data_IF_112069520108
#
_entry.id   IF_112069520108
#
_cell.length_a   1.000
_cell.length_b   1.000
_cell.length_c   1.000
_cell.angle_alpha   90.00
_cell.angle_beta   90.00
_cell.angle_gamma   90.00
#
_symmetry.space_group_name_H-M   'P 1'
#
loop_
_entity.id
_entity.type
_entity.pdbx_description
1 polymer ?
#
# COMPACT_ATOMS: atom_id res chain seq x y z
N UNK A 1 -34.52 25.57 -11.06
CA UNK A 1 -33.86 23.89 -10.85
C UNK A 1 -35.49 23.39 -9.68
N UNK A 2 -36.16 22.76 -9.97
CA UNK A 2 -37.15 21.05 -9.55
C UNK A 2 -36.94 20.55 -8.56
N UNK A 3 -37.15 21.18 -7.36
CA UNK A 3 -36.97 20.17 -6.10
C UNK A 3 -37.50 18.41 -6.63
N UNK A 4 -36.63 17.57 -6.50
CA UNK A 4 -37.08 16.36 -6.86
C UNK A 4 -38.03 15.70 -5.65
N UNK A 5 -39.37 15.14 -5.79
CA UNK A 5 -40.63 14.96 -5.12
C UNK A 5 -39.27 13.55 -4.03
N UNK A 6 -40.04 13.74 -2.82
CA UNK A 6 -39.67 12.24 -1.91
C UNK A 6 -40.15 11.06 -2.15
N UNK A 7 -40.68 11.02 -3.06
CA UNK A 7 -41.65 10.02 -3.39
C UNK A 7 -40.41 9.24 -4.66
N UNK A 8 -39.75 10.29 -5.60
CA UNK A 8 -39.31 10.23 -6.53
C UNK A 8 -37.76 9.30 -6.30
N UNK A 9 -37.59 9.88 -5.40
CA UNK A 9 -35.83 9.78 -4.83
C UNK A 9 -36.39 8.01 -4.37
N UNK A 10 -37.51 8.04 -3.63
CA UNK A 10 -37.60 6.74 -2.57
C UNK A 10 -37.90 5.77 -3.70
N UNK A 11 -38.36 5.75 -4.55
CA UNK A 11 -38.23 4.68 -5.73
C UNK A 11 -37.09 4.85 -6.25
N UNK A 12 -36.29 5.10 -7.06
CA UNK A 12 -35.01 5.32 -7.37
C UNK A 12 -34.35 4.91 -5.75
N UNK A 13 -34.45 4.64 -4.78
CA UNK A 13 -33.41 4.10 -3.81
C UNK A 13 -33.80 2.74 -3.81
N UNK A 14 -35.06 2.67 -3.77
CA UNK A 14 -35.99 1.49 -3.80
C UNK A 14 -34.98 0.08 -4.98
N UNK A 15 -35.09 0.91 -6.42
CA UNK A 15 -34.76 0.18 -7.32
C UNK A 15 -33.47 0.02 -7.57
N UNK A 16 -32.86 0.86 -7.44
CA UNK A 16 -31.76 0.46 -6.77
C UNK A 16 -30.91 -0.70 -5.68
N UNK A 17 -31.47 -0.56 -4.35
CA UNK A 17 -31.29 -1.36 -3.52
C UNK A 17 -31.39 -2.79 -4.11
N UNK A 18 -32.92 -2.79 -4.65
CA UNK A 18 -33.42 -3.88 -5.57
C UNK A 18 -32.20 -5.00 -6.25
N UNK A 19 -31.54 -3.73 -7.26
CA UNK A 19 -30.18 -4.30 -8.07
C UNK A 19 -29.32 -4.78 -7.34
N UNK A 20 -29.25 -4.60 -5.94
CA UNK A 20 -27.98 -5.32 -4.76
C UNK A 20 -28.33 -6.59 -4.93
N UNK A 21 -29.47 -7.03 -5.01
CA UNK A 21 -29.72 -8.71 -4.03
C UNK A 21 -29.67 -10.14 -5.12
N UNK A 22 -28.77 -9.37 -6.21
CA UNK A 22 -28.67 -10.71 -6.91
C UNK A 22 -26.72 -11.26 -6.46
N UNK A 23 -26.56 -12.24 -7.45
CA UNK A 23 -25.56 -13.07 -6.92
C UNK A 23 -23.99 -12.38 -8.10
N UNK A 24 -24.77 -11.19 -8.68
CA UNK A 24 -23.33 -10.61 -9.65
C UNK A 24 -22.13 -10.07 -8.35
N UNK A 25 -20.87 -10.10 -9.14
CA UNK A 25 -19.82 -9.77 -7.84
C UNK A 25 -19.61 -8.50 -8.07
N UNK A 26 -20.31 -7.55 -8.29
CA UNK A 26 -20.10 -6.14 -7.47
C UNK A 26 -21.21 -6.20 -6.46
N UNK A 27 -22.17 -7.04 -5.94
CA UNK A 27 -22.68 -6.80 -5.23
C UNK A 27 -22.40 -7.88 -4.00
N UNK A 28 -21.23 -8.72 -4.15
CA UNK A 28 -20.65 -9.52 -3.48
C UNK A 28 -20.40 -8.47 -2.03
N UNK A 29 -20.99 -8.07 -1.15
CA UNK A 29 -20.85 -7.32 0.33
C UNK A 29 -20.05 -7.90 1.51
N UNK A 30 -18.35 -7.74 1.37
CA UNK A 30 -18.18 -8.56 2.28
C UNK A 30 -17.35 -6.95 3.14
N UNK A 31 -18.59 -6.35 3.69
CA UNK A 31 -17.84 -5.18 4.45
C UNK A 31 -16.67 -4.95 5.24
N UNK A 32 -16.45 -6.28 5.59
CA UNK A 32 -16.08 -6.48 7.24
C UNK A 32 -14.67 -7.44 6.92
N UNK A 33 -14.41 -7.84 5.58
CA UNK A 33 -13.14 -8.51 5.48
C UNK A 33 -12.42 -8.36 3.92
N UNK A 34 -12.70 -6.82 3.24
CA UNK A 34 -12.33 -6.12 2.60
C UNK A 34 -10.67 -5.46 2.53
N UNK A 35 -9.82 -5.43 2.03
CA UNK A 35 -8.83 -4.61 1.84
C UNK A 35 -8.89 -2.92 1.89
N UNK A 36 -7.88 -2.27 2.43
CA UNK A 36 -8.72 -1.13 2.48
C UNK A 36 -7.37 -0.36 2.09
N UNK A 37 -7.73 0.27 1.03
CA UNK A 37 -6.75 1.04 0.10
C UNK A 37 -6.17 1.92 0.52
N UNK A 38 -6.90 3.10 1.49
CA UNK A 38 -6.06 4.23 2.10
C UNK A 38 -5.23 3.64 3.12
N UNK A 39 -5.54 2.33 3.99
CA UNK A 39 -4.23 1.67 4.31
C UNK A 39 -3.23 1.15 3.84
N UNK A 40 -3.30 0.67 2.65
CA UNK A 40 -2.16 0.33 2.04
C UNK A 40 -1.97 1.69 1.61
N UNK A 41 -2.70 2.75 0.75
CA UNK A 41 -1.33 3.96 0.71
C UNK A 41 -1.02 4.23 1.86
N UNK A 42 -1.59 4.25 3.18
CA UNK A 42 -0.29 5.05 3.82
C UNK A 42 0.51 4.18 4.55
N UNK A 43 0.28 2.99 4.12
CA UNK A 43 1.94 1.82 4.08
C UNK A 43 3.06 2.24 3.42
N UNK A 44 2.53 2.66 2.00
CA UNK A 44 3.63 2.82 1.06
C UNK A 44 4.09 4.10 1.32
N UNK A 45 2.98 5.04 1.76
CA UNK A 45 3.61 6.25 1.94
C UNK A 45 4.98 6.44 3.67
N UNK A 46 4.35 5.27 4.39
CA UNK A 46 5.45 5.15 5.66
C UNK A 46 6.55 4.37 5.47
N UNK A 47 6.79 3.46 3.97
CA UNK A 47 7.69 2.65 3.58
C UNK A 47 8.95 3.44 2.64
N UNK A 48 8.25 4.66 2.16
CA UNK A 48 8.81 5.28 1.63
C UNK A 48 9.70 6.49 2.59
N UNK A 49 9.27 7.15 3.79
CA UNK A 49 9.72 7.56 4.93
C UNK A 49 11.23 6.12 5.36
N UNK A 50 10.72 5.18 5.74
CA UNK A 50 11.72 4.28 5.57
C UNK A 50 13.23 3.84 4.44
N UNK A 51 12.36 4.02 3.14
CA UNK A 51 13.26 3.95 2.06
C UNK A 51 14.54 5.18 1.48
N UNK A 52 14.00 6.08 2.47
CA UNK A 52 13.93 7.72 1.81
C UNK A 52 14.46 8.50 3.34
N UNK A 53 15.07 7.88 4.95
CA UNK A 53 15.10 8.86 6.10
C UNK A 53 15.78 9.95 5.65
N UNK A 54 14.57 11.41 6.33
CA UNK A 54 15.32 12.47 6.32
C UNK A 54 14.89 13.40 5.31
N UNK A 55 14.75 12.66 3.77
CA UNK A 55 13.90 13.15 2.42
C UNK A 55 12.44 13.61 2.81
N UNK A 56 11.42 12.61 2.99
CA UNK A 56 10.47 12.11 3.30
C UNK A 56 9.94 12.71 4.15
N UNK A 57 10.52 13.41 5.40
CA UNK A 57 10.06 13.20 6.79
C UNK A 57 9.63 14.82 7.31
N UNK A 58 8.73 14.91 7.80
CA UNK A 58 8.59 16.21 8.11
C UNK A 58 9.20 16.44 8.83
N UNK A 59 9.54 18.12 8.46
CA UNK A 59 10.19 19.31 9.06
C UNK A 59 11.15 19.30 10.34
N UNK A 60 10.68 18.28 11.39
CA UNK A 60 11.72 18.71 12.37
C UNK A 60 12.34 17.42 12.86
N UNK A 61 13.27 17.10 11.74
CA UNK A 61 13.91 16.07 12.39
C UNK A 61 15.46 16.68 13.31
N UNK A 62 14.58 16.30 14.61
CA UNK A 62 16.56 17.05 15.29
C UNK A 62 16.82 15.47 15.13
N UNK A 63 18.48 15.05 15.02
CA UNK A 63 18.88 13.98 15.06
C UNK A 63 19.03 13.21 16.29
N UNK A 64 18.67 13.80 17.28
CA UNK A 64 18.08 12.41 18.60
C UNK A 64 17.24 11.74 18.47
N UNK A 65 15.93 12.34 17.61
CA UNK A 65 14.63 11.23 17.45
C UNK A 65 14.51 9.95 16.62
N UNK A 66 15.35 10.76 15.42
CA UNK A 66 15.36 9.31 14.06
C UNK A 66 15.39 8.49 14.23
N UNK A 67 16.15 7.28 15.68
CA UNK A 67 15.86 5.69 16.01
C UNK A 67 14.90 5.88 16.70
N UNK A 68 13.97 6.58 17.10
CA UNK A 68 12.69 6.18 17.97
C UNK A 68 11.44 6.36 17.21
N UNK A 69 11.49 7.83 16.21
CA UNK A 69 10.55 7.96 15.43
C UNK A 69 10.67 6.55 14.34
N UNK A 70 11.53 6.39 13.64
CA UNK A 70 12.00 5.26 13.04
C UNK A 70 11.44 3.85 13.27
N UNK A 71 11.79 3.61 14.40
CA UNK A 71 11.29 1.96 14.98
C UNK A 71 9.54 2.49 15.45
N UNK A 72 8.89 3.34 15.51
CA UNK A 72 7.51 3.52 15.23
C UNK A 72 7.18 3.12 14.72
N UNK A 73 7.33 3.71 13.25
CA UNK A 73 7.11 4.20 11.82
C UNK A 73 7.17 2.55 11.11
N UNK A 74 8.16 1.79 11.48
CA UNK A 74 9.02 0.17 11.14
C UNK A 74 7.82 -0.20 11.95
N UNK A 75 7.50 -0.15 13.32
CA UNK A 75 6.44 -0.76 14.23
C UNK A 75 4.70 -0.78 13.32
N UNK A 76 4.67 0.56 12.75
CA UNK A 76 3.47 1.04 12.27
C UNK A 76 3.18 -0.16 10.94
N UNK A 77 4.25 -0.20 10.07
CA UNK A 77 4.13 -0.58 8.85
C UNK A 77 4.09 -1.92 9.20
N UNK A 78 4.48 -2.56 9.92
CA UNK A 78 4.53 -4.13 10.08
C UNK A 78 2.81 -4.75 10.45
N UNK A 79 2.29 -3.88 11.43
CA UNK A 79 1.50 -3.86 11.99
C UNK A 79 0.08 -4.18 10.73
N UNK A 80 0.06 -2.54 10.10
CA UNK A 80 -1.21 -2.65 9.12
C UNK A 80 -1.01 -3.43 7.84
N UNK A 81 0.52 -3.67 7.65
CA UNK A 81 0.48 -4.26 6.57
C UNK A 81 -0.08 -5.84 6.72
N UNK A 82 0.33 -6.84 8.08
CA UNK A 82 0.37 -7.88 8.44
C UNK A 82 -1.69 -7.96 8.65
N UNK A 83 -1.78 -7.24 8.77
CA UNK A 83 -3.75 -6.72 9.17
C UNK A 83 -3.97 -6.89 7.45
N UNK A 84 -3.82 -6.18 6.47
CA UNK A 84 -4.05 -6.15 5.56
C UNK A 84 -3.73 -7.50 4.19
N UNK A 85 -2.22 -8.61 5.00
CA UNK A 85 -1.91 -9.39 4.46
C UNK A 85 -2.89 -10.77 4.86
N UNK A 86 -3.41 -10.46 5.71
CA UNK A 86 -4.04 -11.38 6.65
C UNK A 86 -5.72 -11.81 5.92
N UNK A 87 -6.00 -10.38 5.27
CA UNK A 87 -7.40 -10.44 5.13
C UNK A 87 -7.08 -10.83 3.42
N UNK A 88 -5.85 -10.46 2.98
CA UNK A 88 -5.94 -10.53 1.22
C UNK A 88 -5.50 -11.99 1.04
N UNK A 89 -5.15 -12.85 2.03
CA UNK A 89 -5.14 -14.49 2.14
C UNK A 89 -6.19 -14.75 2.11
N UNK A 90 -7.15 -14.69 2.42
CA UNK A 90 -8.71 -15.01 2.14
C UNK A 90 -9.28 -15.25 0.59
N UNK A 91 -8.54 -14.16 -0.22
CA UNK A 91 -9.08 -14.41 -1.49
C UNK A 91 -8.10 -15.66 -2.49
N UNK A 92 -7.33 -16.36 -1.28
CA UNK A 92 -6.89 -17.86 -2.35
C UNK A 92 -7.51 -19.04 -1.69
N UNK A 93 -7.17 -20.02 -3.14
CA UNK A 93 -7.63 -21.02 -2.75
C UNK A 93 -7.15 -21.79 -1.70
N UNK A 94 -6.12 -21.90 -1.55
CA UNK A 94 -4.96 -22.33 -0.22
C UNK A 94 -5.36 -21.79 1.23
N UNK A 95 -6.27 -20.85 1.87
CA UNK A 95 -6.95 -19.84 2.37
C UNK A 95 -8.09 -19.61 2.78
N UNK A 96 -8.98 -19.60 1.60
CA UNK A 96 -9.92 -19.08 1.86
C UNK A 96 -10.81 -19.88 2.98
N UNK A 97 -10.94 -20.78 2.82
CA UNK A 97 -11.70 -21.54 4.32
C UNK A 97 -10.55 -21.77 5.74
N UNK A 98 -9.10 -21.15 5.86
CA UNK A 98 -8.70 -21.54 6.54
C UNK A 98 -8.93 -20.46 8.03
N UNK A 99 -8.92 -21.00 9.12
CA UNK A 99 -9.00 -20.32 10.43
C UNK A 99 -8.14 -18.98 10.47
N UNK A 100 -9.02 -18.16 11.31
CA UNK A 100 -8.25 -16.91 11.49
C UNK A 100 -6.68 -16.42 11.81
N UNK A 101 -6.45 -18.29 13.09
CA UNK A 101 -5.32 -17.92 13.43
C UNK A 101 -4.23 -18.04 13.07
N UNK A 102 -4.45 -19.49 11.97
CA UNK A 102 -3.58 -20.09 10.61
C UNK A 102 -3.67 -18.56 9.53
N UNK A 103 -4.25 -17.62 9.65
CA UNK A 103 -3.82 -16.83 8.59
C UNK A 103 -2.83 -15.40 9.11
N UNK A 104 -3.20 -15.79 10.08
CA UNK A 104 -2.75 -14.40 11.03
C UNK A 104 -1.14 -14.87 11.54
N UNK A 105 -0.74 -16.19 11.58
CA UNK A 105 0.30 -16.40 11.57
C UNK A 105 1.38 -16.46 10.07
N UNK A 106 0.09 -17.11 9.05
CA UNK A 106 0.80 -16.99 7.66
C UNK A 106 1.35 -15.26 7.16
N UNK A 107 0.31 -14.75 7.77
CA UNK A 107 0.47 -13.17 7.71
C UNK A 107 1.69 -12.52 8.24
N UNK A 108 1.87 -12.66 9.43
CA UNK A 108 3.01 -12.76 10.17
C UNK A 108 4.37 -13.06 9.56
N UNK A 109 4.55 -14.38 9.02
CA UNK A 109 5.78 -14.87 8.23
C UNK A 109 5.95 -14.36 6.91
N UNK A 110 5.13 -13.42 6.52
CA UNK A 110 5.00 -13.10 4.82
C UNK A 110 5.52 -11.22 4.84
N UNK A 111 5.08 -10.57 5.87
CA UNK A 111 5.01 -9.47 6.33
C UNK A 111 6.62 -9.04 7.27
N UNK A 112 7.00 -9.99 7.77
CA UNK A 112 8.26 -10.10 8.45
C UNK A 112 9.21 -10.18 7.28
N UNK A 113 9.11 -11.44 6.13
CA UNK A 113 10.21 -11.85 5.30
C UNK A 113 9.90 -10.81 4.35
N UNK A 114 8.80 -9.96 4.22
CA UNK A 114 9.12 -8.98 3.57
C UNK A 114 10.08 -7.85 4.08
N UNK A 115 10.24 -7.36 5.09
CA UNK A 115 10.09 -6.02 5.92
C UNK A 115 12.28 -6.62 6.04
N UNK A 116 12.12 -7.64 5.71
CA UNK A 116 13.95 -8.26 5.75
C UNK A 116 14.38 -8.11 4.47
N UNK A 117 13.66 -7.66 3.59
CA UNK A 117 14.24 -6.86 2.22
C UNK A 117 14.07 -5.65 1.84
N UNK A 118 13.72 -4.91 2.72
CA UNK A 118 14.03 -3.28 2.93
C UNK A 118 15.69 -2.91 2.41
N UNK A 119 16.50 -3.86 2.96
CA UNK A 119 17.97 -3.26 3.15
C UNK A 119 18.36 -3.60 1.72
N UNK A 120 17.74 -4.36 0.89
CA UNK A 120 18.12 -4.53 -0.69
C UNK A 120 17.54 -4.37 -1.60
N UNK A 121 16.08 -3.27 -1.42
CA UNK A 121 15.47 -2.65 -2.20
C UNK A 121 16.02 -1.09 -2.06
N UNK A 122 16.37 -0.93 -0.79
CA UNK A 122 17.64 0.60 -1.02
C UNK A 122 18.65 0.53 -1.27
N UNK A 123 19.42 -0.79 -1.41
CA UNK A 123 20.63 -0.75 -2.32
C UNK A 123 20.49 -0.68 -3.64
N UNK A 124 19.03 -1.27 -3.97
CA UNK A 124 18.68 -1.09 -5.37
C UNK A 124 18.10 0.18 -5.67
N UNK A 125 17.38 1.08 -5.03
CA UNK A 125 16.56 2.56 -5.06
C UNK A 125 18.00 3.23 -5.09
N UNK A 126 19.46 3.34 -4.81
CA UNK A 126 20.28 4.18 -4.61
C UNK A 126 20.50 3.88 -6.41
N UNK A 127 20.67 2.78 -6.95
CA UNK A 127 21.31 2.73 -7.95
C UNK A 127 20.14 2.89 -9.31
N UNK A 128 18.79 3.39 -8.99
CA UNK A 128 17.75 4.49 -9.55
C UNK A 128 18.03 5.62 -9.61
N UNK A 129 18.17 6.30 -8.47
CA UNK A 129 18.66 7.89 -8.12
C UNK A 129 19.49 8.27 -8.47
N UNK A 130 20.92 7.15 -8.59
CA UNK A 130 22.08 7.36 -9.60
C UNK A 130 21.43 7.61 -11.07
N UNK A 131 20.90 6.66 -11.76
CA UNK A 131 20.48 6.50 -12.90
C UNK A 131 19.65 7.76 -13.39
N UNK A 132 18.99 8.05 -12.86
CA UNK A 132 18.07 9.44 -12.89
C UNK A 132 18.69 10.20 -12.69
N UNK A 133 19.56 10.92 -12.27
CA UNK A 133 20.54 11.80 -12.10
C UNK A 133 21.20 11.57 -13.05
N UNK A 134 22.06 10.99 -13.82
CA UNK A 134 22.88 10.87 -14.77
C UNK A 134 21.99 10.90 -15.96
N UNK A 135 21.09 10.48 -15.95
CA UNK A 135 19.89 10.13 -17.58
C UNK A 135 19.53 11.86 -17.40
N UNK A 136 19.25 12.59 -17.03
CA UNK A 136 18.98 13.92 -17.04
C UNK A 136 19.78 14.98 -16.34
N UNK A 137 20.39 16.00 -17.78
CA UNK A 137 21.52 16.53 -17.75
C UNK A 137 21.17 18.10 -17.25
N UNK A 138 19.88 17.92 -16.49
CA UNK A 138 18.94 19.42 -15.72
C UNK A 138 18.88 18.97 -14.44
N UNK A 139 19.09 17.88 -13.89
CA UNK A 139 19.15 17.86 -12.71
C UNK A 139 20.40 18.26 -12.00
N UNK A 140 20.52 18.93 -10.73
CA UNK A 140 21.01 19.90 -10.22
C UNK A 140 21.54 19.07 -8.69
N UNK A 141 21.16 17.82 -8.54
CA UNK A 141 21.91 16.77 -7.52
C UNK A 141 20.03 15.81 -7.04
N UNK A 142 20.77 14.37 -6.49
CA UNK A 142 20.47 13.72 -6.48
C UNK A 142 19.02 13.53 -5.51
N UNK A 143 18.98 14.86 -4.67
CA UNK A 143 18.09 15.11 -3.42
C UNK A 143 16.99 15.55 -4.08
N UNK A 144 17.23 16.07 -5.61
CA UNK A 144 15.97 17.01 -6.27
C UNK A 144 15.36 15.49 -7.23
N UNK A 145 16.27 14.57 -7.53
CA UNK A 145 15.68 13.64 -8.22
C UNK A 145 14.38 12.59 -6.84
N UNK A 146 15.39 12.26 -5.33
CA UNK A 146 14.13 11.90 -4.64
C UNK A 146 12.94 12.40 -4.37
N UNK A 147 12.89 13.93 -4.40
CA UNK A 147 11.92 14.40 -3.74
C UNK A 147 10.51 14.90 -4.82
N UNK A 148 10.98 14.92 -6.12
CA UNK A 148 10.43 15.18 -7.39
C UNK A 148 10.37 14.22 -8.41
N UNK A 149 11.42 13.64 -8.72
CA UNK A 149 11.03 13.03 -9.74
C UNK A 149 9.67 11.90 -9.76
N UNK A 150 8.53 11.51 -10.84
CA UNK A 150 7.51 10.87 -10.54
C UNK A 150 8.10 9.62 -10.96
N UNK A 151 8.58 9.60 -12.17
CA UNK A 151 9.44 8.27 -12.25
C UNK A 151 10.19 7.61 -11.19
N UNK A 152 10.46 7.86 -10.42
CA UNK A 152 11.54 7.89 -9.17
C UNK A 152 10.82 6.82 -8.31
N UNK A 153 9.26 7.71 -7.85
CA UNK A 153 8.06 7.32 -7.37
C UNK A 153 7.74 5.93 -7.57
N UNK A 154 7.13 6.12 -9.03
CA UNK A 154 6.57 4.72 -9.61
C UNK A 154 7.59 3.46 -9.46
N UNK A 155 9.02 3.35 -9.66
CA UNK A 155 9.63 2.56 -9.18
C UNK A 155 10.06 2.06 -8.08
N UNK A 156 9.64 3.13 -6.85
CA UNK A 156 9.91 2.69 -5.76
C UNK A 156 8.75 1.98 -5.26
N UNK A 157 7.38 2.57 -5.88
CA UNK A 157 6.45 1.22 -4.82
C UNK A 157 6.07 0.42 -6.12
N UNK A 158 6.54 0.34 -7.12
CA UNK A 158 7.32 -0.77 -8.14
C UNK A 158 8.31 -1.78 -7.17
N UNK A 159 9.34 -1.66 -6.61
CA UNK A 159 10.14 -2.75 -5.59
C UNK A 159 9.79 -3.01 -4.43
N UNK A 160 9.15 -2.03 -4.06
CA UNK A 160 7.88 -3.14 -2.94
C UNK A 160 7.09 -3.61 -3.46
N UNK A 161 6.32 -3.27 -4.19
CA UNK A 161 4.79 -4.70 -4.83
C UNK A 161 5.72 -5.42 -4.72
N UNK A 162 7.02 -5.66 -6.03
CA UNK A 162 7.31 -7.02 -6.48
C UNK A 162 8.16 -7.61 -5.49
N UNK A 163 8.49 -7.36 -4.43
CA UNK A 163 8.87 -8.24 -3.42
C UNK A 163 7.64 -8.83 -2.41
N UNK A 164 6.62 -7.99 -2.72
CA UNK A 164 5.57 -8.69 -2.00
C UNK A 164 4.71 -9.39 -3.00
N UNK A 165 5.01 -9.41 -3.94
CA UNK A 165 4.58 -10.19 -5.47
C UNK A 165 5.37 -11.35 -5.63
N UNK A 166 6.80 -11.29 -5.03
CA UNK A 166 7.27 -12.75 -5.22
C UNK A 166 7.03 -13.52 -3.74
N UNK A 167 6.67 -13.03 -2.93
CA UNK A 167 6.67 -13.87 -1.64
C UNK A 167 4.96 -14.51 -1.89
N UNK A 168 3.91 -14.34 -3.13
CA UNK A 168 2.96 -14.60 -3.20
C UNK A 168 2.22 -13.56 -2.12
N UNK A 169 1.57 -12.40 -2.07
CA UNK A 169 0.88 -12.17 -1.64
C UNK A 169 -0.16 -11.36 -2.57
N UNK A 170 -1.35 -12.13 -2.18
CA UNK A 170 -2.47 -11.40 -3.32
C UNK A 170 -2.73 -9.76 -3.32
N UNK A 171 -3.46 -9.53 -4.15
CA UNK A 171 -3.92 -8.13 -4.34
C UNK A 171 -3.05 -6.36 -4.28
N UNK A 172 -2.55 -6.46 -2.85
CA UNK A 172 -1.71 -5.90 -2.56
C UNK A 172 -0.87 -5.19 -3.43
N UNK A 173 0.18 -5.57 -3.84
CA UNK A 173 1.54 -6.16 -5.26
C UNK A 173 0.16 -4.96 -5.70
N UNK A 174 -0.30 -5.62 -6.38
CA UNK A 174 -1.34 -4.66 -7.65
C UNK A 174 -2.09 -3.08 -7.24
N UNK A 175 -2.45 -3.10 -6.03
CA UNK A 175 -3.23 -2.21 -5.34
C UNK A 175 -2.07 -1.12 -4.88
N UNK A 176 -0.81 -1.59 -4.62
CA UNK A 176 0.29 -0.59 -4.50
C UNK A 176 1.11 -0.23 -5.87
N UNK A 177 1.27 -0.84 -6.97
CA UNK A 177 1.23 -0.28 -8.79
C UNK A 177 0.15 0.59 -8.62
N UNK A 178 -1.20 0.11 -9.00
CA UNK A 178 -2.33 1.48 -9.42
C UNK A 178 -2.64 2.75 -8.52
N UNK A 179 -1.65 2.49 -7.53
CA UNK A 179 -1.57 4.14 -6.79
C UNK A 179 -0.15 4.59 -7.24
N UNK A 180 1.12 4.66 -7.64
CA UNK A 180 1.70 4.99 -8.55
C UNK A 180 1.45 4.85 -10.03
N UNK A 181 0.15 4.51 -10.67
CA UNK A 181 -0.12 4.91 -11.79
C UNK A 181 -0.96 6.33 -12.00
#
# INVERSE_FOLDING_TARGET
>A
MGSYNDKEIQNVVDLILKDYEDDRVINAIDIHHQPDKEVIISVVDNLLKILYPGYLSDKVFRVYTLKNTMSATIEDVIFHLKKQVAIVLKYTDEFAAAPQDVLDKKAKELTLAFMKKIPEIRASLETDVDAGFEGDPAAKSKAEIIFSYPGLFAVSVYRIAHELHLLRVPMIPRMMTEYAH
#
